data_IF_773778747570
#
_entry.id   IF_773778747570
#
_cell.length_a   1.000
_cell.length_b   1.000
_cell.length_c   1.000
_cell.angle_alpha   90.00
_cell.angle_beta   90.00
_cell.angle_gamma   90.00
#
_symmetry.space_group_name_H-M   'P 1'
#
loop_
_entity.id
_entity.type
_entity.pdbx_description
1 polymer ?
#
# COMPACT_ATOMS: atom_id res chain seq x y z
N UNK A 1 18.33 -8.69 54.46
CA UNK A 1 17.55 -7.73 53.38
C UNK A 1 18.91 -7.80 52.26
N UNK A 2 18.88 -8.76 51.61
CA UNK A 2 20.00 -8.13 50.29
C UNK A 2 19.70 -7.02 49.51
N UNK A 3 20.67 -6.28 49.15
CA UNK A 3 20.23 -5.48 48.44
C UNK A 3 20.33 -5.58 47.00
N UNK A 4 19.60 -5.61 45.61
CA UNK A 4 18.98 -5.96 44.32
C UNK A 4 20.34 -4.74 43.59
N UNK A 5 21.14 -5.08 42.85
CA UNK A 5 22.34 -4.38 41.96
C UNK A 5 21.20 -4.13 41.32
N UNK A 6 20.64 -2.73 40.64
CA UNK A 6 19.83 -2.45 39.38
C UNK A 6 21.18 -2.44 38.40
N UNK A 7 21.57 -3.43 37.58
CA UNK A 7 22.22 -3.32 35.95
C UNK A 7 21.31 -3.06 35.26
N UNK A 8 21.51 -1.38 35.19
CA UNK A 8 20.60 -0.77 33.98
C UNK A 8 21.75 -1.12 32.63
N UNK A 9 21.36 -1.41 31.97
CA UNK A 9 22.15 -1.61 30.68
C UNK A 9 22.28 -0.49 30.06
N UNK A 10 23.46 -0.51 29.46
CA UNK A 10 24.33 1.31 29.13
C UNK A 10 23.51 1.27 27.57
N UNK A 11 22.72 2.49 27.78
CA UNK A 11 22.20 2.88 27.08
C UNK A 11 23.22 3.27 25.92
N UNK A 12 22.81 2.55 24.15
CA UNK A 12 23.88 3.30 23.84
C UNK A 12 23.53 4.49 23.52
N UNK A 13 24.34 5.81 23.40
CA UNK A 13 24.38 6.99 23.52
C UNK A 13 24.75 7.33 21.61
N UNK A 14 23.96 7.08 20.19
CA UNK A 14 24.25 6.99 19.32
C UNK A 14 24.72 8.60 19.32
N UNK A 15 25.45 8.70 18.28
CA UNK A 15 26.08 10.16 17.77
C UNK A 15 24.95 10.47 17.06
N UNK A 16 24.28 11.58 16.60
CA UNK A 16 23.53 12.47 15.61
C UNK A 16 23.79 11.93 13.95
N UNK A 17 22.70 11.64 13.18
CA UNK A 17 23.33 11.12 12.32
C UNK A 17 23.49 12.59 11.49
N UNK A 18 23.92 12.46 9.94
CA UNK A 18 23.73 13.42 8.74
C UNK A 18 22.87 14.15 8.90
N UNK A 19 21.87 15.09 8.62
CA UNK A 19 21.08 16.02 7.91
C UNK A 19 20.98 16.61 6.85
N UNK A 20 20.30 15.99 5.70
CA UNK A 20 19.76 15.98 4.08
C UNK A 20 18.52 17.63 4.43
N UNK A 21 18.71 18.30 3.70
CA UNK A 21 18.04 19.65 3.64
C UNK A 21 17.25 19.44 2.09
N UNK A 22 16.31 19.19 2.30
CA UNK A 22 14.85 18.76 1.41
C UNK A 22 14.19 20.36 0.59
N UNK A 23 15.04 21.59 1.38
CA UNK A 23 14.48 22.75 0.53
C UNK A 23 12.85 22.91 1.63
N UNK A 24 12.06 21.66 2.21
CA UNK A 24 10.82 21.71 2.21
C UNK A 24 10.60 21.24 3.87
N UNK A 25 11.92 20.24 4.17
CA UNK A 25 11.65 20.05 5.55
C UNK A 25 13.50 19.30 5.48
N UNK A 26 14.35 19.34 7.00
CA UNK A 26 15.54 18.93 7.11
C UNK A 26 15.11 17.67 8.06
N UNK A 27 15.81 16.43 7.65
CA UNK A 27 15.82 15.02 8.11
C UNK A 27 16.78 14.82 8.45
N UNK A 28 16.81 13.99 9.42
CA UNK A 28 18.51 13.69 10.37
C UNK A 28 18.35 11.73 10.21
N UNK A 29 19.02 11.25 10.28
CA UNK A 29 19.17 9.95 10.13
C UNK A 29 18.77 9.28 11.11
N UNK A 30 18.10 8.48 11.46
CA UNK A 30 17.64 7.88 13.05
C UNK A 30 18.42 6.69 12.95
N UNK A 31 19.52 6.17 11.94
CA UNK A 31 20.67 5.52 12.48
C UNK A 31 21.83 5.40 11.58
N UNK A 32 22.88 5.74 12.42
CA UNK A 32 24.27 6.04 12.06
C UNK A 32 25.05 4.53 11.92
N UNK A 33 24.97 3.93 11.03
CA UNK A 33 25.20 2.41 11.04
C UNK A 33 26.96 2.85 10.57
N UNK A 34 27.79 1.51 10.91
CA UNK A 34 29.18 1.52 10.09
C UNK A 34 29.64 1.63 8.17
N UNK A 35 28.16 1.43 7.93
CA UNK A 35 27.94 1.62 6.27
C UNK A 35 26.57 1.97 5.42
N UNK A 36 26.28 2.47 6.45
CA UNK A 36 24.34 2.88 6.02
C UNK A 36 24.17 3.94 6.96
N UNK A 37 23.19 5.92 6.19
CA UNK A 37 22.38 5.94 7.31
C UNK A 37 21.27 5.38 6.89
N UNK A 38 20.50 5.71 7.46
CA UNK A 38 18.96 5.67 7.64
C UNK A 38 17.98 6.83 7.53
N UNK A 39 17.28 6.87 6.80
CA UNK A 39 16.50 8.14 6.89
C UNK A 39 15.00 7.63 6.55
N UNK A 40 14.35 7.65 8.11
CA UNK A 40 12.65 6.99 7.92
C UNK A 40 11.69 8.01 7.74
N UNK A 41 10.64 7.68 7.48
CA UNK A 41 9.34 8.87 8.25
C UNK A 41 9.84 10.44 7.63
N UNK A 42 10.37 10.14 5.71
CA UNK A 42 10.37 10.95 4.88
C UNK A 42 9.16 11.54 4.68
N UNK A 43 7.80 12.36 4.76
CA UNK A 43 7.02 13.02 4.17
C UNK A 43 7.23 13.14 2.70
N UNK A 44 6.20 12.64 1.56
CA UNK A 44 6.30 13.18 0.21
C UNK A 44 5.16 13.91 -0.24
N UNK A 45 3.93 13.68 0.14
CA UNK A 45 2.85 14.32 0.16
C UNK A 45 1.69 15.37 1.40
N UNK A 46 1.27 16.37 0.84
CA UNK A 46 0.13 16.42 1.74
C UNK A 46 -0.52 15.61 2.56
N UNK A 47 -0.63 15.27 3.85
CA UNK A 47 -1.52 14.33 4.84
C UNK A 47 -3.01 13.98 3.88
N UNK A 48 -3.59 13.19 3.85
CA UNK A 48 -5.24 12.89 3.00
C UNK A 48 -6.14 13.57 4.32
N UNK A 49 -6.13 14.28 4.90
CA UNK A 49 -6.88 14.36 6.12
C UNK A 49 -8.14 15.42 5.63
N UNK A 50 -9.31 15.44 6.08
CA UNK A 50 -10.42 16.45 5.48
C UNK A 50 -10.79 15.72 4.36
N UNK A 51 -11.17 17.45 3.99
CA UNK A 51 -11.42 17.69 2.42
C UNK A 51 -10.23 16.86 1.34
N UNK A 52 -9.28 16.37 1.79
CA UNK A 52 -8.14 15.81 1.13
C UNK A 52 -8.52 14.20 1.46
N UNK A 53 -8.98 13.52 2.13
CA UNK A 53 -9.86 12.50 2.26
C UNK A 53 -10.12 11.70 0.87
N UNK A 54 -10.21 10.84 0.37
CA UNK A 54 -10.49 10.04 -0.94
C UNK A 54 -10.11 10.36 -2.78
N UNK A 55 -8.83 11.66 -2.42
CA UNK A 55 -8.96 12.64 -3.20
C UNK A 55 -7.67 12.40 -4.08
N UNK A 56 -7.70 12.80 -4.95
CA UNK A 56 -5.88 12.56 -5.67
C UNK A 56 -4.77 12.90 -4.69
N UNK A 57 -3.35 12.54 -4.22
CA UNK A 57 -2.75 13.02 -3.03
C UNK A 57 -1.99 14.25 -3.73
N UNK A 58 -1.65 15.14 -2.79
CA UNK A 58 -1.01 16.42 -3.55
C UNK A 58 0.54 16.57 -3.13
N UNK A 59 1.00 17.48 -3.95
CA UNK A 59 2.56 17.34 -3.52
C UNK A 59 3.17 18.47 -2.44
N UNK A 60 4.19 17.97 -1.12
CA UNK A 60 4.11 19.45 -0.18
C UNK A 60 4.47 20.85 -0.80
N UNK A 61 3.64 21.45 -0.18
CA UNK A 61 3.91 23.07 -0.75
C UNK A 61 4.76 23.87 0.53
N UNK A 62 4.24 23.42 1.65
CA UNK A 62 5.05 23.76 2.53
C UNK A 62 6.41 23.66 3.31
N UNK A 63 6.88 25.03 4.04
CA UNK A 63 8.38 24.86 4.40
C UNK A 63 7.94 24.40 6.12
N UNK A 64 8.72 23.26 6.77
CA UNK A 64 9.40 23.36 7.93
C UNK A 64 10.21 23.70 8.49
N UNK A 65 10.39 24.37 9.73
CA UNK A 65 11.64 24.93 9.91
C UNK A 65 12.60 24.04 10.93
N UNK A 66 11.54 22.81 11.14
CA UNK A 66 12.17 21.98 12.06
C UNK A 66 13.37 21.04 11.37
N UNK A 67 13.86 20.00 12.19
CA UNK A 67 14.24 18.69 12.28
C UNK A 67 13.69 17.48 12.53
N UNK A 68 12.92 16.67 11.26
CA UNK A 68 12.39 15.32 11.26
C UNK A 68 13.58 14.47 11.49
N UNK A 69 13.56 13.87 12.66
CA UNK A 69 14.61 12.65 12.91
C UNK A 69 14.18 11.37 12.90
N UNK A 70 13.15 11.02 12.08
CA UNK A 70 12.32 9.70 11.77
C UNK A 70 11.82 8.98 12.86
N UNK A 71 11.74 9.09 13.92
CA UNK A 71 11.86 8.83 15.64
C UNK A 71 10.49 8.29 15.93
N UNK A 72 9.27 9.24 14.95
CA UNK A 72 7.69 8.81 15.35
C UNK A 72 7.75 7.73 13.51
N UNK A 73 7.18 6.87 13.59
CA UNK A 73 6.85 5.87 12.18
C UNK A 73 5.21 6.10 12.07
N UNK A 74 4.52 6.23 11.27
CA UNK A 74 3.41 6.19 10.53
C UNK A 74 3.28 4.79 9.17
N UNK A 75 2.20 4.17 9.48
CA UNK A 75 1.63 3.20 8.32
C UNK A 75 0.45 3.61 8.09
N UNK A 76 -0.48 3.70 6.95
CA UNK A 76 -1.43 3.68 6.62
C UNK A 76 -2.54 2.68 7.65
N UNK A 77 -3.94 3.20 8.07
CA UNK A 77 -4.85 2.37 8.80
C UNK A 77 -4.81 1.05 8.14
N UNK A 78 -5.12 0.03 8.81
CA UNK A 78 -5.30 -1.23 7.59
C UNK A 78 -6.79 -1.28 8.22
N UNK A 79 -7.27 -2.26 7.67
CA UNK A 79 -9.17 -2.92 7.82
C UNK A 79 -8.42 -4.79 7.50
N UNK A 80 -8.65 -5.98 8.39
CA UNK A 80 -8.82 -7.04 8.18
C UNK A 80 -10.34 -7.67 9.24
N UNK A 81 -10.45 -8.68 8.27
CA UNK A 81 -11.31 -9.34 9.21
C UNK A 81 -10.77 -10.03 10.57
N UNK A 82 -11.15 -10.17 11.69
CA UNK A 82 -11.09 -10.83 13.12
C UNK A 82 -10.34 -12.38 12.43
N UNK A 83 -11.18 -12.61 11.85
CA UNK A 83 -11.13 -14.42 11.07
C UNK A 83 -10.24 -14.59 9.92
N UNK A 84 -9.26 -13.93 9.58
CA UNK A 84 -8.59 -14.02 8.94
C UNK A 84 -6.64 -14.27 9.64
N UNK A 85 -6.72 -13.48 10.44
CA UNK A 85 -5.78 -13.77 11.28
C UNK A 85 -6.03 -14.68 11.53
N UNK A 86 -6.75 -15.14 12.97
CA UNK A 86 -6.73 -16.35 13.64
C UNK A 86 -6.69 -17.49 12.50
N UNK A 87 -7.18 -17.64 11.06
CA UNK A 87 -7.13 -18.80 10.60
C UNK A 87 -6.02 -19.20 10.07
N UNK A 88 -5.94 -17.79 9.29
CA UNK A 88 -4.05 -18.02 8.70
C UNK A 88 -2.76 -18.36 9.54
N UNK A 89 -3.09 -18.45 11.08
CA UNK A 89 -2.41 -19.19 11.54
C UNK A 89 -3.28 -21.06 12.08
N UNK A 90 -3.56 -21.13 12.08
CA UNK A 90 -4.62 -22.40 11.95
C UNK A 90 -4.09 -22.87 10.94
N UNK A 91 -4.04 -22.24 9.62
CA UNK A 91 -3.89 -23.07 8.43
C UNK A 91 -2.90 -23.37 7.84
N UNK A 92 -1.43 -22.47 8.79
CA UNK A 92 -0.04 -22.80 8.74
C UNK A 92 0.09 -24.09 9.69
N UNK A 93 -0.27 -24.43 10.63
CA UNK A 93 -0.18 -24.96 11.75
C UNK A 93 -0.80 -26.37 10.94
N UNK A 94 -1.75 -26.93 10.80
CA UNK A 94 -3.14 -27.33 9.85
C UNK A 94 -1.94 -28.04 8.90
N UNK A 95 -1.41 -27.35 7.64
CA UNK A 95 -0.41 -27.22 6.52
C UNK A 95 1.01 -28.34 7.07
N UNK A 96 1.56 -27.61 8.01
CA UNK A 96 2.59 -28.32 8.38
C UNK A 96 2.49 -29.47 9.19
N UNK A 97 0.99 -30.03 9.38
CA UNK A 97 0.79 -31.11 10.06
C UNK A 97 0.96 -31.25 11.60
N UNK A 98 1.34 -30.08 12.29
CA UNK A 98 1.21 -29.43 13.69
C UNK A 98 -0.16 -29.83 14.27
N UNK A 99 -1.50 -29.47 13.79
CA UNK A 99 -2.69 -29.84 14.22
C UNK A 99 -3.52 -30.46 13.23
N UNK A 100 -3.49 -31.61 13.92
CA UNK A 100 -4.96 -32.58 12.99
C UNK A 100 -6.36 -32.27 12.83
N UNK A 101 -7.11 -31.99 13.43
CA UNK A 101 -7.89 -30.72 13.19
C UNK A 101 -8.68 -29.25 13.42
N UNK A 102 -9.26 -28.27 12.90
CA UNK A 102 -9.57 -27.23 13.68
C UNK A 102 -10.55 -26.88 14.21
N UNK A 103 -10.43 -26.49 15.05
CA UNK A 103 -11.38 -26.37 16.30
C UNK A 103 -11.46 -24.88 16.81
N UNK A 104 -13.13 -24.29 16.71
CA UNK A 104 -13.08 -22.88 17.05
C UNK A 104 -12.26 -23.23 18.71
N UNK A 105 -12.60 -23.42 19.23
CA UNK A 105 -11.92 -23.58 20.89
C UNK A 105 -9.95 -23.09 20.65
N UNK A 106 -9.52 -23.36 19.47
CA UNK A 106 -8.13 -22.86 19.23
C UNK A 106 -8.07 -21.49 18.65
N UNK A 107 -9.69 -21.03 18.06
CA UNK A 107 -9.69 -19.63 17.79
C UNK A 107 -9.00 -18.85 19.16
N UNK A 108 -7.79 -18.69 19.46
CA UNK A 108 -7.54 -17.68 20.98
C UNK A 108 -7.51 -16.24 20.46
N UNK A 109 -8.71 -15.71 21.33
CA UNK A 109 -8.38 -13.79 21.42
C UNK A 109 -6.70 -13.49 21.19
N UNK A 110 -6.43 -12.66 20.08
CA UNK A 110 -4.87 -12.50 19.45
C UNK A 110 -3.96 -12.21 20.75
N UNK A 111 -2.70 -13.19 21.01
CA UNK A 111 -1.27 -12.66 21.31
C UNK A 111 -0.67 -11.69 20.81
N UNK A 112 -0.89 -11.81 19.71
CA UNK A 112 0.14 -10.79 18.78
C UNK A 112 -0.83 -9.34 18.93
N UNK A 113 -0.58 -8.80 19.70
CA UNK A 113 -0.71 -7.57 19.85
C UNK A 113 -0.87 -6.81 18.63
N UNK A 114 -2.14 -5.63 18.51
CA UNK A 114 -1.87 -4.63 16.81
C UNK A 114 -0.52 -4.14 16.84
N UNK A 115 -0.09 -3.42 15.66
CA UNK A 115 0.30 -2.40 14.78
C UNK A 115 -0.07 -1.55 16.12
N UNK A 116 0.66 -0.67 17.03
CA UNK A 116 0.49 -0.30 18.23
C UNK A 116 -0.67 1.40 17.69
N UNK A 117 -1.89 1.42 18.38
CA UNK A 117 -2.43 2.25 17.43
C UNK A 117 -2.33 3.66 17.30
N UNK A 118 -0.96 4.16 18.40
CA UNK A 118 -0.17 5.15 17.78
C UNK A 118 0.79 5.33 16.50
N UNK A 119 0.71 4.20 16.02
CA UNK A 119 1.50 4.08 14.74
C UNK A 119 0.66 4.25 13.54
N UNK A 120 -0.30 3.43 13.52
CA UNK A 120 -1.61 3.55 12.55
C UNK A 120 -1.62 4.65 11.94
N UNK A 121 -1.40 5.86 11.14
CA UNK A 121 -2.06 7.71 11.39
C UNK A 121 -2.38 7.76 9.80
N UNK A 122 -3.60 8.37 9.90
CA UNK A 122 -4.13 8.81 8.30
C UNK A 122 -3.10 9.67 7.87
N UNK A 123 -2.13 10.56 8.87
CA UNK A 123 -0.75 11.14 8.30
C UNK A 123 0.03 9.86 8.05
N UNK A 124 -0.10 9.02 6.53
CA UNK A 124 0.82 7.89 6.28
C UNK A 124 1.54 7.82 5.50
N UNK A 125 1.67 8.87 4.41
CA UNK A 125 2.43 9.55 2.90
C UNK A 125 3.82 9.21 3.20
N UNK A 126 4.69 8.49 3.87
CA UNK A 126 6.23 8.51 4.12
C UNK A 126 6.76 7.29 3.16
N UNK A 127 8.08 7.48 3.26
CA UNK A 127 9.30 6.76 2.73
C UNK A 127 10.17 6.28 3.75
N UNK A 128 10.54 5.50 3.41
CA UNK A 128 11.87 4.81 3.58
C UNK A 128 13.26 4.78 2.35
N UNK A 129 14.08 5.40 2.46
CA UNK A 129 14.99 5.22 1.04
C UNK A 129 16.12 4.56 0.95
N UNK A 130 16.53 3.80 -0.10
CA UNK A 130 17.66 3.57 -0.79
C UNK A 130 17.84 3.27 -2.52
N UNK A 131 19.11 3.28 -2.89
CA UNK A 131 19.44 3.61 -4.17
C UNK A 131 20.21 2.66 -5.18
N UNK A 132 19.81 2.37 -6.42
CA UNK A 132 20.06 2.70 -7.69
C UNK A 132 18.82 2.29 -8.98
N UNK A 133 19.21 3.03 -10.47
CA UNK A 133 20.14 2.90 -11.74
C UNK A 133 18.80 2.93 -12.92
N UNK A 134 19.07 4.42 -14.44
CA UNK A 134 18.07 4.70 -15.00
C UNK A 134 18.20 5.01 -16.73
N UNK A 135 17.07 5.92 -17.62
CA UNK A 135 16.09 6.16 -18.18
C UNK A 135 15.70 6.39 -19.20
N UNK A 136 14.57 7.63 -20.22
CA UNK A 136 12.91 7.93 -19.68
C UNK A 136 12.14 7.76 -21.69
N UNK A 137 10.94 8.20 -21.85
CA UNK A 137 9.40 8.46 -21.23
C UNK A 137 8.19 7.99 -22.11
N UNK A 138 6.93 8.29 -21.90
CA UNK A 138 5.53 8.54 -21.37
C UNK A 138 4.39 7.78 -21.87
N UNK A 139 3.15 8.26 -21.76
CA UNK A 139 1.89 8.30 -22.34
C UNK A 139 0.33 8.47 -21.53
N UNK A 140 -0.87 8.31 -22.40
CA UNK A 140 -2.66 8.67 -21.85
C UNK A 140 -3.61 8.36 -22.47
N UNK A 141 -5.12 8.40 -22.10
CA UNK A 141 -5.93 9.00 -21.26
C UNK A 141 -7.55 8.31 -21.56
N UNK A 142 -8.29 9.24 -21.05
CA UNK A 142 -9.77 9.36 -21.16
C UNK A 142 -11.00 8.30 -21.56
N UNK A 143 -12.00 8.17 -21.43
CA UNK A 143 -13.79 8.49 -20.93
C UNK A 143 -14.78 7.31 -20.38
N UNK A 144 -15.32 7.74 -19.61
CA UNK A 144 -16.70 6.30 -19.32
C UNK A 144 -17.39 7.27 -17.82
N UNK A 145 -18.37 6.27 -17.30
CA UNK A 145 -18.44 6.77 -15.88
C UNK A 145 -17.21 6.63 -14.78
N UNK A 146 -16.65 7.81 -14.77
CA UNK A 146 -15.73 7.35 -13.75
C UNK A 146 -16.04 7.70 -12.79
N UNK A 147 -15.36 6.70 -11.93
CA UNK A 147 -15.59 6.98 -10.05
C UNK A 147 -14.15 7.98 -10.24
N UNK A 148 -14.21 9.34 -10.08
CA UNK A 148 -13.22 10.24 -10.43
C UNK A 148 -12.16 10.30 -9.36
N UNK A 149 -10.90 10.26 -9.06
CA UNK A 149 -10.09 9.93 -7.99
C UNK A 149 -10.51 8.99 -7.84
N UNK A 150 -10.54 7.75 -8.08
CA UNK A 150 -10.23 6.02 -7.98
C UNK A 150 -8.56 6.35 -7.90
N UNK A 151 -8.40 5.10 -7.66
CA UNK A 151 -6.75 4.13 -7.66
C UNK A 151 -6.20 5.49 -6.89
N UNK A 152 -6.32 5.94 -5.74
CA UNK A 152 -5.39 7.18 -5.53
C UNK A 152 -4.06 6.39 -4.50
N UNK A 153 -4.37 5.41 -4.23
CA UNK A 153 -3.00 4.16 -3.84
C UNK A 153 -2.36 4.18 -4.81
N UNK A 154 -2.21 4.03 -5.83
CA UNK A 154 -1.28 4.46 -6.95
C UNK A 154 -0.81 5.72 -6.98
N UNK A 155 -1.70 6.83 -7.94
CA UNK A 155 -1.41 7.95 -7.61
C UNK A 155 -0.42 8.42 -6.53
N UNK A 156 -0.59 7.72 -5.20
CA UNK A 156 0.38 7.79 -4.00
C UNK A 156 1.83 7.21 -4.11
N UNK A 157 1.75 5.50 -5.02
CA UNK A 157 2.88 5.55 -5.39
C UNK A 157 3.82 6.36 -6.77
N UNK A 158 2.74 6.76 -8.01
CA UNK A 158 3.53 7.67 -8.72
C UNK A 158 4.23 9.27 -8.23
N UNK A 159 2.99 9.64 -7.41
CA UNK A 159 3.77 10.93 -6.48
C UNK A 159 4.93 10.18 -5.24
N UNK A 160 5.08 9.26 -4.74
CA UNK A 160 6.38 8.83 -4.05
C UNK A 160 7.90 8.22 -5.16
N UNK A 161 7.45 8.04 -6.10
CA UNK A 161 8.61 7.88 -7.23
C UNK A 161 9.13 8.94 -8.08
N UNK A 162 7.71 9.79 -8.33
CA UNK A 162 8.77 11.22 -8.96
C UNK A 162 9.24 12.08 -7.61
N UNK A 163 9.02 11.98 -6.41
CA UNK A 163 9.81 12.31 -4.99
C UNK A 163 10.98 11.76 -5.20
N UNK A 164 10.80 10.17 -5.51
CA UNK A 164 12.27 9.54 -5.19
C UNK A 164 13.18 10.49 -6.18
N UNK A 165 12.65 10.36 -7.73
CA UNK A 165 13.42 10.54 -8.98
C UNK A 165 13.59 12.74 -8.64
N UNK A 166 13.08 13.19 -8.17
CA UNK A 166 13.25 14.36 -8.00
C UNK A 166 14.25 14.84 -6.75
N UNK A 167 14.13 13.97 -5.84
CA UNK A 167 15.27 14.59 -4.23
C UNK A 167 16.31 13.88 -3.82
N UNK A 168 16.69 12.38 -4.95
CA UNK A 168 17.12 11.05 -4.67
C UNK A 168 19.12 11.89 -4.29
N UNK A 169 19.46 12.75 -5.53
CA UNK A 169 20.23 13.34 -5.65
C UNK A 169 20.58 13.97 -4.15
N UNK A 170 19.90 14.64 -3.54
CA UNK A 170 20.32 14.88 -2.03
C UNK A 170 20.72 13.73 -1.34
N UNK A 171 20.49 12.86 -1.48
CA UNK A 171 21.04 11.65 -0.51
C UNK A 171 22.40 11.10 -1.34
N UNK A 172 22.52 11.27 -2.35
CA UNK A 172 23.40 10.79 -2.97
C UNK A 172 23.41 9.64 -4.21
N UNK A 173 22.04 9.46 -4.38
CA UNK A 173 21.46 8.38 -5.57
C UNK A 173 21.51 9.30 -6.70
N UNK A 174 21.51 8.73 -7.78
CA UNK A 174 21.20 9.21 -9.15
C UNK A 174 19.82 9.30 -9.21
N UNK A 175 19.26 10.55 -9.53
CA UNK A 175 17.50 11.06 -10.42
C UNK A 175 17.44 10.55 -11.49
N UNK A 176 17.92 10.40 -12.26
CA UNK A 176 18.48 9.47 -13.85
C UNK A 176 19.29 8.27 -13.62
N UNK A 177 18.74 7.61 -12.15
CA UNK A 177 19.41 6.36 -12.05
C UNK A 177 18.24 5.14 -10.63
N UNK A 178 17.32 5.02 -10.62
CA UNK A 178 16.46 5.08 -9.93
C UNK A 178 15.89 3.13 -10.21
N UNK A 179 16.06 1.90 -9.56
CA UNK A 179 14.95 0.96 -9.50
C UNK A 179 14.08 0.61 -8.44
N UNK A 180 12.56 0.22 -9.39
CA UNK A 180 11.49 -0.09 -8.28
C UNK A 180 11.51 -1.61 -8.32
N UNK A 181 11.37 -2.03 -7.51
CA UNK A 181 10.99 -3.11 -6.54
C UNK A 181 9.47 -3.36 -6.22
N UNK A 182 8.76 -4.59 -6.40
CA UNK A 182 7.75 -4.94 -5.83
C UNK A 182 7.31 -6.50 -5.59
N UNK A 183 6.44 -7.18 -4.72
CA UNK A 183 6.02 -8.44 -4.44
C UNK A 183 4.71 -7.99 -4.35
N UNK A 184 3.75 -8.87 -5.20
CA UNK A 184 2.60 -9.53 -4.90
C UNK A 184 1.05 -8.26 -5.43
N UNK A 185 0.69 -7.54 -4.84
CA UNK A 185 0.08 -6.31 -5.52
C UNK A 185 1.14 -5.45 -5.51
N UNK A 186 2.50 -5.54 -4.70
CA UNK A 186 3.21 -4.00 -5.34
C UNK A 186 3.82 -4.60 -6.59
N UNK A 187 3.94 -5.89 -7.09
CA UNK A 187 4.46 -6.37 -8.64
C UNK A 187 3.23 -5.61 -9.19
N UNK A 188 2.04 -6.17 -9.23
CA UNK A 188 1.12 -5.53 -9.74
C UNK A 188 0.87 -3.75 -9.64
N UNK A 189 0.82 -3.20 -8.81
CA UNK A 189 1.02 -1.54 -8.56
C UNK A 189 2.07 -1.18 -9.80
N UNK A 190 3.18 -1.94 -9.69
CA UNK A 190 4.44 -1.12 -10.59
C UNK A 190 4.07 -1.53 -12.19
N UNK A 191 2.98 -2.60 -12.40
CA UNK A 191 2.32 -3.17 -14.09
C UNK A 191 1.35 -2.30 -13.70
N UNK A 192 0.59 -1.58 -13.15
CA UNK A 192 -0.38 0.00 -13.22
C UNK A 192 0.31 0.96 -13.22
N UNK A 193 1.62 1.36 -12.63
CA UNK A 193 2.37 2.59 -13.36
C UNK A 193 3.34 2.20 -14.48
N UNK A 194 3.52 1.01 -14.91
CA UNK A 194 4.34 1.22 -16.21
C UNK A 194 3.29 1.58 -17.20
N UNK A 195 2.14 0.80 -17.11
CA UNK A 195 0.46 1.15 -18.29
C UNK A 195 -0.04 2.27 -17.44
N UNK A 196 -0.11 3.25 -17.07
CA UNK A 196 -0.56 4.30 -16.26
C UNK A 196 -0.62 4.96 -17.59
N UNK A 197 -2.08 5.66 -17.68
CA UNK A 197 -2.22 6.50 -18.83
C UNK A 197 -2.71 5.63 -19.78
N UNK A 198 -1.68 5.47 -20.35
CA UNK A 198 -2.26 4.62 -21.38
C UNK A 198 -1.33 5.35 -23.41
N UNK A 199 -2.15 5.84 -23.76
CA UNK A 199 -1.81 6.17 -25.49
C UNK A 199 -1.28 7.48 -25.74
N UNK A 200 -1.00 8.72 -24.75
CA UNK A 200 -0.95 10.00 -25.22
C UNK A 200 -0.06 10.88 -24.91
N UNK A 201 0.38 10.97 -23.50
CA UNK A 201 1.33 11.79 -22.83
C UNK A 201 2.58 11.99 -23.19
N UNK A 202 3.48 11.45 -24.23
CA UNK A 202 4.51 12.05 -24.53
C UNK A 202 3.69 13.45 -24.96
N UNK A 203 2.53 14.10 -25.11
CA UNK A 203 1.65 15.06 -24.60
C UNK A 203 2.01 15.55 -22.94
N UNK A 204 2.84 15.29 -22.29
CA UNK A 204 2.80 15.81 -20.88
C UNK A 204 1.87 16.85 -20.26
N UNK A 205 1.00 16.35 -19.68
CA UNK A 205 0.10 17.56 -19.16
C UNK A 205 0.10 18.06 -17.33
N UNK A 206 -0.65 18.51 -16.54
CA UNK A 206 -0.42 18.93 -15.00
C UNK A 206 -0.70 17.68 -14.35
N UNK A 207 -1.11 16.59 -14.33
CA UNK A 207 -1.88 15.77 -13.57
C UNK A 207 -0.72 13.95 -13.99
N UNK A 208 -0.21 14.09 -15.21
CA UNK A 208 0.66 12.88 -15.38
C UNK A 208 1.99 13.51 -14.91
N UNK A 209 2.83 12.13 -14.90
CA UNK A 209 4.02 12.44 -14.64
C UNK A 209 4.54 12.08 -16.00
N UNK A 210 5.36 12.61 -16.52
CA UNK A 210 5.59 13.27 -17.97
C UNK A 210 6.45 11.42 -18.62
N UNK A 211 6.74 10.95 -17.85
CA UNK A 211 7.05 9.47 -18.13
C UNK A 211 7.80 8.78 -16.54
N UNK A 212 7.97 7.41 -16.83
CA UNK A 212 8.39 6.49 -16.20
C UNK A 212 9.46 7.37 -14.89
N UNK A 213 9.29 7.35 -13.73
CA UNK A 213 9.97 8.37 -12.76
C UNK A 213 11.19 6.95 -12.32
N UNK A 214 11.04 5.94 -12.71
CA UNK A 214 12.22 4.67 -12.26
C UNK A 214 12.03 3.94 -13.52
N UNK A 215 13.36 3.27 -13.57
CA UNK A 215 13.40 2.97 -14.97
C UNK A 215 14.27 1.44 -15.37
N UNK A 216 14.75 0.48 -13.56
CA UNK A 216 14.71 -1.29 -14.01
C UNK A 216 13.57 -1.29 -13.10
N UNK A 217 12.31 -2.04 -13.48
CA UNK A 217 11.53 -2.94 -12.25
C UNK A 217 11.57 -4.19 -11.87
N UNK A 218 11.43 -4.60 -10.86
CA UNK A 218 11.79 -6.04 -10.62
C UNK A 218 10.17 -6.69 -9.97
N UNK A 219 9.84 -7.04 -10.80
CA UNK A 219 7.93 -7.75 -10.21
C UNK A 219 8.10 -9.14 -10.20
N UNK A 220 7.90 -9.34 -8.72
CA UNK A 220 8.10 -10.36 -7.73
C UNK A 220 6.54 -10.79 -7.65
N UNK A 221 5.78 -12.23 -8.58
CA UNK A 221 5.04 -12.48 -8.30
C UNK A 221 3.50 -11.93 -8.75
N UNK A 222 3.52 -10.55 -9.30
CA UNK A 222 2.32 -10.27 -9.96
C UNK A 222 1.41 -10.54 -9.47
N UNK A 223 0.17 -10.19 -8.75
CA UNK A 223 -0.80 -11.05 -8.33
C UNK A 223 -2.02 -10.02 -8.79
N UNK A 224 -2.85 -10.58 -10.64
CA UNK A 224 -3.98 -9.63 -11.11
C UNK A 224 -5.27 -10.31 -10.58
N UNK A 225 -6.73 -9.34 -10.34
CA UNK A 225 -7.64 -10.09 -10.21
C UNK A 225 -8.33 -9.94 -10.70
N UNK A 226 -9.65 -10.33 -11.17
CA UNK A 226 -10.84 -10.20 -12.35
C UNK A 226 -11.08 -8.43 -12.38
N UNK A 227 -10.46 -8.04 -13.05
CA UNK A 227 -11.28 -6.86 -13.37
C UNK A 227 -12.93 -6.17 -13.20
N UNK A 228 -12.91 -5.66 -12.33
CA UNK A 228 -14.83 -5.11 -11.97
C UNK A 228 -15.08 -4.54 -13.03
N UNK A 229 -16.89 -4.33 -12.81
CA UNK A 229 -17.16 -3.99 -13.54
C UNK A 229 -18.02 -2.48 -12.89
N UNK A 230 -18.61 -1.47 -13.27
CA UNK A 230 -19.02 -0.28 -13.06
C UNK A 230 -20.20 -0.73 -12.14
N UNK A 231 -21.07 -1.82 -12.14
CA UNK A 231 -22.20 -2.32 -11.12
C UNK A 231 -21.46 -2.86 -10.07
N UNK A 232 -20.28 -3.39 -10.37
CA UNK A 232 -20.18 -4.50 -8.74
C UNK A 232 -18.91 -3.10 -7.95
N UNK A 233 -18.12 -2.48 -8.77
CA UNK A 233 -17.95 -0.73 -7.72
C UNK A 233 -19.16 -0.06 -6.92
N UNK A 234 -20.13 -0.17 -7.88
CA UNK A 234 -21.33 1.05 -7.52
C UNK A 234 -22.09 0.03 -6.03
N UNK A 235 -22.11 -1.22 -6.15
CA UNK A 235 -22.70 -2.18 -5.09
C UNK A 235 -21.46 -2.32 -3.59
N UNK A 236 -20.31 -1.85 -4.12
CA UNK A 236 -19.10 -1.98 -3.22
C UNK A 236 -19.69 -0.88 -2.42
N UNK A 237 -19.69 0.56 -3.19
CA UNK A 237 -19.84 1.75 -2.52
C UNK A 237 -21.71 2.04 -1.85
N UNK A 238 -22.53 1.43 -2.46
CA UNK A 238 -23.58 1.51 -1.51
C UNK A 238 -23.93 0.44 -0.69
N UNK A 239 -22.88 -0.81 -0.54
CA UNK A 239 -22.61 -0.98 0.62
C UNK A 239 -21.56 -0.53 1.73
N UNK A 240 -20.67 0.31 1.29
CA UNK A 240 -19.80 1.07 2.32
C UNK A 240 -20.39 2.28 2.86
N UNK A 241 -21.35 3.38 1.86
CA UNK A 241 -22.19 3.68 2.51
C UNK A 241 -23.02 3.41 4.01
N UNK A 242 -24.02 1.93 3.55
CA UNK A 242 -24.63 1.36 4.48
C UNK A 242 -23.67 1.32 5.91
N UNK A 243 -22.99 0.25 5.45
CA UNK A 243 -22.06 0.18 6.44
C UNK A 243 -21.26 1.37 7.49
N UNK A 244 -21.05 2.20 6.88
CA UNK A 244 -20.51 3.41 8.03
C UNK A 244 -21.75 4.45 8.32
N UNK A 245 -22.92 4.02 7.94
CA UNK A 245 -24.34 4.84 8.46
C UNK A 245 -24.13 6.45 7.98
N UNK A 246 -24.04 5.97 6.37
CA UNK A 246 -23.99 7.37 5.61
C UNK A 246 -25.14 7.45 4.30
N UNK A 247 -25.84 8.50 3.75
CA UNK A 247 -26.35 8.60 2.55
C UNK A 247 -25.86 9.14 1.90
N UNK A 248 -24.54 10.02 1.50
CA UNK A 248 -23.92 10.41 0.74
C UNK A 248 -22.54 10.34 0.87
N UNK A 249 -21.36 11.05 -0.48
CA UNK A 249 -20.14 11.18 -0.34
C UNK A 249 -19.79 11.70 0.34
N UNK A 250 -20.48 12.96 0.72
CA UNK A 250 -20.27 14.30 1.67
C UNK A 250 -19.74 13.26 3.28
N UNK A 251 -21.22 13.16 3.50
CA UNK A 251 -20.36 12.86 4.71
C UNK A 251 -19.75 10.95 4.88
N UNK A 252 -19.41 10.45 3.67
CA UNK A 252 -18.20 9.75 4.25
C UNK A 252 -17.08 10.50 4.61
N UNK A 253 -16.99 12.03 3.74
CA UNK A 253 -15.56 12.80 3.88
C UNK A 253 -15.13 13.25 5.21
N UNK A 254 -16.60 12.94 6.32
CA UNK A 254 -16.83 13.85 7.33
C UNK A 254 -15.85 12.99 8.94
N UNK A 255 -17.02 11.89 8.32
CA UNK A 255 -16.67 10.53 9.28
C UNK A 255 -15.47 10.22 9.96
N UNK A 256 -15.43 9.99 11.19
CA UNK A 256 -13.97 9.63 11.97
C UNK A 256 -12.79 8.23 10.99
N UNK A 257 -11.71 8.41 10.74
CA UNK A 257 -10.95 7.40 10.34
C UNK A 257 -11.80 6.29 11.44
N UNK A 258 -11.98 6.07 12.40
CA UNK A 258 -12.63 4.61 13.06
C UNK A 258 -13.94 4.16 12.41
N UNK A 259 -14.79 5.43 12.34
CA UNK A 259 -15.87 4.97 11.68
C UNK A 259 -15.65 4.44 10.43
N UNK A 260 -15.25 4.70 9.43
CA UNK A 260 -14.37 4.23 7.69
C UNK A 260 -13.52 3.10 7.82
N UNK A 261 -12.72 2.97 8.93
CA UNK A 261 -12.50 1.17 9.04
C UNK A 261 -13.17 0.24 9.93
N UNK A 262 -14.44 0.71 10.58
CA UNK A 262 -15.34 -0.13 10.95
C UNK A 262 -15.91 -0.67 9.50
N UNK A 263 -16.37 -0.02 8.69
CA UNK A 263 -16.89 0.27 7.19
C UNK A 263 -16.30 -0.71 6.80
N UNK A 264 -15.38 -0.77 6.55
CA UNK A 264 -14.08 -1.44 5.67
C UNK A 264 -13.69 -2.84 6.27
N UNK A 265 -13.67 -3.14 7.44
CA UNK A 265 -13.74 -4.55 8.11
C UNK A 265 -14.84 -4.87 8.11
N UNK A 266 -15.83 -4.63 7.92
CA UNK A 266 -17.63 -5.38 7.53
C UNK A 266 -17.79 -5.66 6.25
N UNK A 267 -17.04 -4.94 5.26
CA UNK A 267 -17.06 -4.81 3.78
C UNK A 267 -15.57 -6.29 3.49
N UNK A 268 -14.55 -5.95 4.14
CA UNK A 268 -13.78 -7.45 4.43
C UNK A 268 -13.98 -8.89 4.54
N UNK A 269 -15.09 -8.86 5.98
CA UNK A 269 -15.64 -9.86 6.37
C UNK A 269 -16.54 -10.31 5.61
N UNK A 270 -17.19 -10.07 4.70
CA UNK A 270 -17.70 -10.36 3.85
C UNK A 270 -17.14 -11.08 2.01
N UNK A 271 -15.75 -10.61 2.09
CA UNK A 271 -15.41 -10.52 0.89
C UNK A 271 -14.73 -12.33 1.13
N UNK A 272 -14.90 -13.14 -0.31
CA UNK A 272 -14.86 -14.56 -0.38
C UNK A 272 -13.08 -14.87 -0.10
N UNK A 273 -12.99 -15.68 0.77
CA UNK A 273 -11.37 -15.92 1.04
C UNK A 273 -10.81 -15.75 -1.09
N UNK A 274 -9.92 -15.06 0.02
CA UNK A 274 -8.63 -15.45 -1.99
C UNK A 274 -9.02 -14.08 -2.74
N UNK A 275 -10.12 -13.22 -2.00
CA UNK A 275 -10.66 -12.25 -3.02
C UNK A 275 -10.30 -10.43 -2.64
N UNK A 276 -10.43 -9.79 -2.55
CA UNK A 276 -10.67 -8.79 -1.48
C UNK A 276 -11.52 -7.61 -2.43
N UNK A 277 -12.32 -6.84 -1.14
CA UNK A 277 -13.21 -5.97 -1.48
C UNK A 277 -12.77 -4.74 -2.20
N UNK A 278 -11.76 -4.23 -2.24
CA UNK A 278 -10.76 -2.52 -2.92
C UNK A 278 -9.99 -3.16 -3.30
N UNK A 279 -9.81 -2.58 -4.52
CA UNK A 279 -8.13 -2.55 -5.28
C UNK A 279 -8.32 -1.81 -6.19
N UNK A 280 -7.47 -1.66 -7.57
CA UNK A 280 -7.16 -1.01 -8.50
C UNK A 280 -8.31 -1.03 -9.26
N UNK A 281 -9.58 -0.17 -9.83
CA UNK A 281 -10.34 -0.07 -10.13
C UNK A 281 -9.79 0.55 -12.06
N UNK A 282 -10.47 0.13 -13.09
CA UNK A 282 -11.06 1.07 -13.80
C UNK A 282 -11.08 2.33 -13.62
N UNK A 283 -10.56 3.26 -14.53
CA UNK A 283 -11.02 4.71 -14.25
C UNK A 283 -10.52 5.71 -15.61
N UNK A 284 -10.76 6.42 -16.20
CA UNK A 284 -10.36 6.76 -16.93
C UNK A 284 -8.64 7.86 -17.28
N UNK A 285 -8.06 8.06 -16.56
CA UNK A 285 -7.01 8.89 -15.69
C UNK A 285 -6.17 8.22 -15.52
N UNK A 286 -5.97 7.35 -14.99
CA UNK A 286 -4.68 6.51 -14.66
C UNK A 286 -4.80 5.05 -14.94
N UNK A 287 -6.39 4.40 -15.02
CA UNK A 287 -6.29 2.80 -15.29
C UNK A 287 -7.44 3.24 -16.49
N UNK A 288 -7.30 3.10 -17.78
CA UNK A 288 -8.41 3.52 -18.89
C UNK A 288 -8.90 2.18 -19.19
N UNK A 289 -7.83 0.97 -18.90
CA UNK A 289 -8.04 -0.55 -19.87
C UNK A 289 -6.97 -1.09 -19.00
N UNK A 290 -7.68 -2.15 -18.82
CA UNK A 290 -7.02 -3.59 -18.28
C UNK A 290 -5.71 -3.74 -18.50
N UNK A 291 -4.26 -4.21 -17.38
CA UNK A 291 -3.14 -3.54 -18.02
C UNK A 291 -2.84 -5.18 -19.04
N UNK A 292 -3.45 -6.06 -19.33
CA UNK A 292 -2.91 -7.19 -20.32
C UNK A 292 -3.53 -6.88 -21.54
N UNK A 293 -4.79 -5.44 -21.75
CA UNK A 293 -4.85 -4.77 -23.09
C UNK A 293 -3.64 -3.95 -23.63
N UNK A 294 -3.34 -3.29 -22.58
CA UNK A 294 -2.68 -2.18 -22.23
C UNK A 294 -1.01 -2.54 -22.79
N UNK A 295 -0.14 -3.36 -22.38
CA UNK A 295 0.45 -4.43 -22.91
C UNK A 295 0.42 -5.05 -23.97
N UNK A 296 -0.45 -5.16 -24.14
CA UNK A 296 -0.74 -5.95 -25.32
C UNK A 296 -0.91 -4.93 -27.01
N UNK A 297 -1.54 -3.59 -26.79
CA UNK A 297 -1.86 -2.83 -27.69
C UNK A 297 -0.60 -2.08 -27.72
N UNK A 298 0.11 -1.57 -26.94
CA UNK A 298 1.80 -0.59 -27.29
C UNK A 298 1.67 0.32 -25.80
N UNK A 299 0.27 0.58 -25.10
CA UNK A 299 0.02 1.57 -24.47
C UNK A 299 0.81 1.52 -22.98
N UNK A 300 2.12 1.73 -23.05
CA UNK A 300 3.19 2.03 -21.72
C UNK A 300 3.80 2.40 -21.81
N UNK A 301 4.80 3.07 -20.33
CA UNK A 301 6.04 3.30 -20.27
C UNK A 301 7.52 2.91 -21.34
N UNK A 302 7.64 3.39 -22.47
CA UNK A 302 8.55 2.63 -23.20
C UNK A 302 9.88 2.21 -23.11
N UNK A 303 10.41 3.08 -21.86
CA UNK A 303 11.71 3.47 -21.59
C UNK A 303 12.14 3.27 -20.30
N UNK A 304 11.52 1.97 -19.81
CA UNK A 304 12.60 1.32 -18.60
C UNK A 304 13.49 0.50 -19.59
N UNK A 305 14.41 0.87 -18.64
CA UNK A 305 15.86 0.40 -19.80
C UNK A 305 16.03 -1.65 -19.54
N UNK A 306 15.39 -1.90 -18.69
CA UNK A 306 15.17 -3.28 -18.31
C UNK A 306 14.02 -3.85 -17.34
N UNK A 307 13.17 -4.68 -17.61
CA UNK A 307 12.55 -5.55 -16.27
C UNK A 307 12.54 -6.80 -16.34
N UNK A 308 12.22 -6.89 -14.57
CA UNK A 308 12.08 -8.68 -14.66
C UNK A 308 11.15 -9.43 -13.85
N UNK A 309 10.47 -9.94 -14.67
CA UNK A 309 9.10 -10.48 -13.73
C UNK A 309 9.73 -12.27 -13.40
N UNK A 310 9.25 -12.10 -12.35
CA UNK A 310 9.39 -13.17 -11.58
C UNK A 310 8.44 -14.22 -11.10
N UNK A 311 8.11 -15.29 -10.62
CA UNK A 311 7.18 -16.05 -10.19
C UNK A 311 7.36 -17.60 -9.47
N UNK A 312 6.94 -17.72 -8.25
CA UNK A 312 7.34 -19.27 -7.20
C UNK A 312 6.26 -20.39 -8.67
N UNK A 313 7.15 -21.40 -8.70
CA UNK A 313 6.72 -22.34 -9.43
C UNK A 313 4.87 -22.69 -8.92
N UNK A 314 4.96 -22.14 -7.63
CA UNK A 314 3.32 -23.01 -7.32
C UNK A 314 2.46 -21.73 -6.24
N UNK A 315 2.48 -20.42 -6.46
CA UNK A 315 1.63 -19.19 -6.22
C UNK A 315 0.47 -19.69 -5.91
N UNK A 316 -0.27 -20.41 -6.43
CA UNK A 316 -1.96 -21.07 -6.17
C UNK A 316 -1.48 -21.90 -4.83
N UNK A 317 -0.42 -22.17 -4.21
CA UNK A 317 -0.44 -23.09 -3.05
C UNK A 317 -0.98 -22.14 -1.56
N UNK A 318 -0.54 -20.88 -1.78
CA UNK A 318 -0.82 -20.11 -1.03
C UNK A 318 -2.44 -19.58 -0.54
N UNK A 319 -3.51 -19.82 -2.49
CA UNK A 319 -4.59 -19.12 -1.83
C UNK A 319 -5.90 -20.52 -2.30
N UNK A 320 -5.39 -21.48 -3.00
CA UNK A 320 -6.10 -22.75 -3.48
C UNK A 320 -5.73 -24.39 -3.23
N UNK A 321 -5.01 -24.67 -1.78
CA UNK A 321 -5.27 -25.41 -1.15
C UNK A 321 -6.46 -26.05 -0.62
N UNK A 322 -7.76 -27.20 -1.77
CA UNK A 322 -9.03 -27.23 -1.93
C UNK A 322 -9.65 -28.07 -0.28
N UNK A 323 -8.66 -27.71 0.77
CA UNK A 323 -9.24 -28.30 1.97
C UNK A 323 -8.81 -26.94 2.53
N UNK A 324 -7.90 -25.71 2.49
CA UNK A 324 -8.28 -24.84 3.30
C UNK A 324 -8.92 -23.59 2.62
N UNK A 325 -9.78 -23.90 1.30
CA UNK A 325 -10.83 -22.81 1.27
C UNK A 325 -12.00 -23.40 1.77
N UNK A 326 -12.02 -24.64 1.80
CA UNK A 326 -13.18 -25.18 2.31
C UNK A 326 -13.64 -25.33 4.30
N UNK A 327 -11.89 -24.71 4.71
CA UNK A 327 -11.63 -24.45 6.60
C UNK A 327 -11.96 -23.37 6.47
N UNK A 328 -11.51 -22.20 5.51
CA UNK A 328 -11.66 -20.59 5.76
C UNK A 328 -13.52 -20.40 5.42
N UNK A 329 -14.05 -21.41 4.44
CA UNK A 329 -15.37 -21.06 4.25
C UNK A 329 -16.53 -21.04 5.13
N UNK A 330 -16.11 -22.21 6.02
CA UNK A 330 -16.41 -22.72 7.08
C UNK A 330 -16.30 -22.01 8.59
N UNK A 331 -14.73 -21.09 8.75
CA UNK A 331 -14.76 -20.36 9.70
C UNK A 331 -14.98 -19.09 9.52
N UNK A 332 -15.43 -18.39 8.05
CA UNK A 332 -16.45 -17.53 7.76
C UNK A 332 -17.82 -17.40 8.15
N UNK A 333 -18.31 -18.82 7.31
CA UNK A 333 -19.89 -19.16 7.95
C UNK A 333 -20.16 -19.38 9.32
N UNK A 334 -19.22 -19.65 9.93
CA UNK A 334 -19.35 -19.74 11.64
C UNK A 334 -19.43 -18.58 12.35
N UNK A 335 -18.03 -17.31 12.09
CA UNK A 335 -18.23 -15.97 12.09
C UNK A 335 -19.41 -15.33 12.05
N UNK A 336 -19.84 -15.28 10.93
CA UNK A 336 -21.72 -15.02 10.85
C UNK A 336 -22.72 -15.43 11.58
N UNK A 337 -23.11 -16.72 11.75
CA UNK A 337 -23.13 -17.70 12.96
C UNK A 337 -23.53 -17.02 14.22
N UNK A 338 -22.13 -17.03 14.86
CA UNK A 338 -22.02 -16.58 15.80
C UNK A 338 -21.97 -15.26 16.55
N UNK A 339 -21.43 -14.18 15.10
CA UNK A 339 -21.80 -12.95 15.60
C UNK A 339 -22.55 -11.69 14.84
N UNK A 340 -23.33 -12.65 13.99
CA UNK A 340 -24.58 -11.89 13.52
C UNK A 340 -24.49 -10.73 12.86
N UNK A 341 -23.38 -10.78 11.40
CA UNK A 341 -23.29 -9.40 10.72
C UNK A 341 -23.81 -9.78 8.80
#
# INVERSE_FOLDING_TARGET
MGKANSHTAPQKTFSPGPIVDLGYERHQAIIKANHYNNFSNIPYAVPPLHDLRFSKPLPINSTSSQINDGSIGHICPQAHSDWTRDAALLVALYTLGLINNIDPSHLIPNPFQDVPAEWESVDCLLLDVVVPEGVAEALEGDDDFVPHDTSNGLYVQALALNWVSKHISKFGGGPDRVTVIGESAGASSILHLITSYGEDSSEPNSDSLPGAPFQHAILQSPAFFPVTNANTERQVYEEFLYAADADTFEELEVKSSNELIAANKFLISKSPYAQFTFGPTLDTAFVPKPVSILLKDGDFWNDIDGIMVAHNSLEGLLLRISKQWKIMTHLQNLYEEVYQV
#
